data_IF_552582913170
#
_entry.id   IF_552582913170
#
_cell.length_a   1.000
_cell.length_b   1.000
_cell.length_c   1.000
_cell.angle_alpha   90.00
_cell.angle_beta   90.00
_cell.angle_gamma   90.00
#
_symmetry.space_group_name_H-M   'P 1'
#
loop_
_entity.id
_entity.type
_entity.pdbx_description
1 polymer ?
#
# COMPACT_ATOMS: atom_id res chain seq x y z
N UNK A 1 23.62 26.28 28.89
CA UNK A 1 23.02 24.69 28.66
C UNK A 1 21.50 25.08 28.04
N UNK A 2 21.10 25.78 29.11
CA UNK A 2 19.16 25.80 29.39
C UNK A 2 18.62 26.16 28.26
N UNK A 3 19.47 27.40 27.34
CA UNK A 3 18.94 28.20 26.11
C UNK A 3 18.92 27.15 25.31
N UNK A 4 20.09 26.15 25.25
CA UNK A 4 20.51 25.02 23.88
C UNK A 4 19.24 24.03 24.20
N UNK A 5 18.98 23.70 25.14
CA UNK A 5 17.66 22.50 25.39
C UNK A 5 16.48 23.31 24.52
N UNK A 6 16.15 24.74 24.94
CA UNK A 6 14.47 25.13 24.66
C UNK A 6 14.78 25.30 23.00
N UNK A 7 16.22 25.67 22.01
CA UNK A 7 16.13 25.58 20.85
C UNK A 7 16.29 24.27 20.15
N UNK A 8 16.47 22.82 20.69
CA UNK A 8 16.63 21.57 20.69
C UNK A 8 14.85 21.33 20.82
N UNK A 9 14.07 21.90 21.58
CA UNK A 9 12.81 21.27 21.54
C UNK A 9 12.13 22.16 20.60
N UNK A 10 12.18 23.41 20.31
CA UNK A 10 11.39 24.05 19.42
C UNK A 10 11.48 23.18 18.05
N UNK A 11 13.23 23.09 18.40
CA UNK A 11 13.53 22.79 16.39
C UNK A 11 12.67 21.53 16.47
N UNK A 12 12.49 20.50 17.12
CA UNK A 12 12.45 19.12 17.20
C UNK A 12 10.64 19.06 16.99
N UNK A 13 10.36 20.16 17.85
CA UNK A 13 8.27 20.42 17.71
C UNK A 13 8.33 20.74 16.23
N UNK A 14 9.27 21.82 15.08
CA UNK A 14 8.33 22.27 13.92
C UNK A 14 9.17 20.63 12.92
N UNK A 15 10.21 20.44 13.41
CA UNK A 15 10.50 18.79 12.66
C UNK A 15 9.06 17.72 12.43
N UNK A 16 8.91 17.47 13.73
CA UNK A 16 7.40 16.86 13.70
C UNK A 16 6.30 17.20 13.12
N UNK A 17 6.16 17.96 13.11
CA UNK A 17 4.49 18.96 13.15
C UNK A 17 4.86 18.81 10.53
N UNK A 18 6.36 19.29 10.55
CA UNK A 18 6.75 18.93 9.06
C UNK A 18 6.20 17.88 8.31
N UNK A 19 7.07 16.83 9.10
CA UNK A 19 6.67 15.38 8.84
C UNK A 19 5.65 14.80 8.77
N UNK A 20 4.24 15.31 9.82
CA UNK A 20 2.91 15.04 9.84
C UNK A 20 2.49 15.61 8.53
N UNK A 21 2.78 16.63 8.33
CA UNK A 21 2.11 17.52 6.89
C UNK A 21 2.55 16.43 5.31
N UNK A 22 3.99 15.91 5.61
CA UNK A 22 4.85 15.09 4.33
C UNK A 22 3.65 13.97 4.39
N UNK A 23 3.44 13.49 5.53
CA UNK A 23 2.89 12.23 5.54
C UNK A 23 1.14 12.30 5.09
N UNK A 24 0.75 13.37 5.19
CA UNK A 24 -0.83 13.08 5.14
C UNK A 24 -0.93 13.46 3.62
N UNK A 25 -0.19 13.24 2.51
CA UNK A 25 -0.70 12.70 1.10
C UNK A 25 -0.48 11.53 0.81
N UNK A 26 -1.79 10.57 1.72
CA UNK A 26 -1.85 9.41 1.17
C UNK A 26 -2.14 9.24 0.02
N UNK A 27 -1.81 8.30 -0.68
CA UNK A 27 -1.99 8.20 -2.46
C UNK A 27 -2.57 6.65 -2.08
N UNK A 28 -3.75 6.59 -1.91
CA UNK A 28 -4.79 6.13 -2.42
C UNK A 28 -4.65 4.97 -3.48
N UNK A 29 -4.71 3.55 -3.65
CA UNK A 29 -4.32 2.94 -4.92
C UNK A 29 -5.34 2.19 -4.61
N UNK A 30 -5.74 1.57 -6.25
CA UNK A 30 -6.63 0.49 -6.23
C UNK A 30 -6.18 -0.48 -7.36
N UNK A 31 -6.26 -1.88 -7.18
CA UNK A 31 -5.26 -2.61 -7.99
C UNK A 31 -6.28 -4.01 -8.77
N UNK A 32 -7.04 -3.97 -9.92
CA UNK A 32 -7.78 -5.26 -10.34
C UNK A 32 -6.82 -6.20 -11.26
N UNK A 33 -6.94 -7.09 -10.69
CA UNK A 33 -6.81 -8.44 -11.08
C UNK A 33 -7.92 -9.03 -11.63
N UNK A 34 -7.91 -9.33 -13.46
CA UNK A 34 -8.41 -9.61 -14.41
C UNK A 34 -8.60 -11.05 -15.15
N UNK A 35 -9.27 -11.82 -15.21
CA UNK A 35 -9.05 -12.82 -16.06
C UNK A 35 -9.57 -12.60 -17.51
N UNK A 36 -8.53 -12.30 -18.23
CA UNK A 36 -8.99 -11.83 -19.71
C UNK A 36 -8.36 -13.51 -20.51
N UNK A 37 -8.19 -14.45 -20.25
CA UNK A 37 -8.60 -15.30 -21.30
C UNK A 37 -9.76 -16.14 -21.64
N UNK A 38 -9.68 -16.35 -22.93
CA UNK A 38 -10.86 -16.86 -24.01
C UNK A 38 -12.14 -17.49 -23.68
N UNK A 39 -11.44 -18.04 -22.62
CA UNK A 39 -12.30 -19.44 -21.64
C UNK A 39 -12.05 -20.04 -20.16
N UNK A 40 -12.71 -20.93 -19.44
CA UNK A 40 -12.83 -21.37 -18.11
C UNK A 40 -11.51 -22.75 -18.67
N UNK A 41 -11.02 -23.13 -19.43
CA UNK A 41 -10.52 -24.39 -19.99
C UNK A 41 -8.82 -24.25 -19.39
N UNK A 42 -8.46 -23.04 -18.98
CA UNK A 42 -7.27 -22.71 -18.21
C UNK A 42 -8.02 -22.05 -16.76
N UNK A 43 -7.68 -22.74 -15.72
CA UNK A 43 -8.11 -22.25 -14.28
C UNK A 43 -6.70 -21.42 -14.52
N UNK A 44 -6.66 -20.39 -14.21
CA UNK A 44 -5.79 -19.02 -13.04
C UNK A 44 -5.97 -19.49 -11.99
N UNK A 45 -4.88 -19.53 -10.96
CA UNK A 45 -4.59 -19.60 -9.76
C UNK A 45 -3.51 -18.50 -9.33
N UNK A 46 -3.55 -17.77 -8.53
CA UNK A 46 -2.82 -16.72 -8.10
C UNK A 46 -2.90 -16.47 -5.76
N UNK A 47 -2.05 -15.83 -5.85
CA UNK A 47 -2.28 -15.66 -4.21
C UNK A 47 -1.07 -14.11 -4.63
N UNK A 48 -2.01 -13.66 -3.92
CA UNK A 48 -1.84 -11.99 -3.54
C UNK A 48 -1.59 -11.51 -1.79
N UNK A 49 -0.49 -11.00 -1.85
CA UNK A 49 -0.12 -10.04 -0.27
C UNK A 49 0.44 -8.75 -0.56
N UNK A 50 -0.02 -8.04 0.29
CA UNK A 50 0.19 -6.55 0.44
C UNK A 50 1.13 -6.11 1.83
N UNK A 51 2.48 -5.75 1.99
CA UNK A 51 2.58 -5.53 3.16
C UNK A 51 2.49 -6.74 4.69
N UNK A 52 1.38 -6.37 4.87
CA UNK A 52 1.63 -7.25 6.37
C UNK A 52 0.11 -8.09 6.38
N UNK A 53 -0.59 -7.95 5.15
CA UNK A 53 -1.60 -8.22 4.49
C UNK A 53 -1.67 -9.22 3.73
N UNK A 54 -2.29 -9.99 4.23
CA UNK A 54 -2.46 -11.44 3.64
C UNK A 54 -3.87 -11.84 2.82
N UNK A 55 -3.96 -11.22 1.56
CA UNK A 55 -4.63 -11.34 0.56
C UNK A 55 -5.75 -12.91 0.52
N UNK A 56 -4.74 -13.78 0.38
CA UNK A 56 -4.66 -14.94 0.11
C UNK A 56 -4.72 -15.63 -1.18
N UNK A 57 -5.33 -16.88 -1.91
CA UNK A 57 -5.68 -17.39 -2.98
C UNK A 57 -6.82 -16.95 -3.66
N UNK A 58 -6.67 -16.92 -4.94
CA UNK A 58 -7.73 -16.36 -5.99
C UNK A 58 -7.63 -17.49 -6.95
N UNK A 59 -9.10 -18.38 -7.26
CA UNK A 59 -9.42 -18.88 -8.62
C UNK A 59 -10.49 -18.42 -9.43
N UNK A 60 -10.33 -16.95 -10.15
CA UNK A 60 -11.09 -16.12 -10.61
C UNK A 60 -11.76 -17.01 -12.18
N UNK A 61 -12.52 -16.61 -12.56
CA UNK A 61 -13.22 -17.11 -13.62
C UNK A 61 -12.81 -16.13 -14.94
N UNK A 62 -13.01 -16.28 -15.99
CA UNK A 62 -12.65 -15.24 -17.15
C UNK A 62 -14.07 -14.28 -16.80
N UNK A 63 -13.71 -13.31 -17.05
CA UNK A 63 -13.96 -11.90 -16.46
C UNK A 63 -14.50 -11.79 -15.55
N UNK A 64 -13.46 -12.42 -14.28
CA UNK A 64 -13.63 -11.75 -12.66
C UNK A 64 -13.00 -10.77 -12.72
N UNK A 65 -13.18 -9.81 -11.56
CA UNK A 65 -12.48 -8.94 -11.33
C UNK A 65 -12.25 -8.54 -9.29
N UNK A 66 -11.09 -9.52 -9.39
CA UNK A 66 -10.60 -9.08 -7.87
C UNK A 66 -9.81 -8.11 -7.78
N UNK A 67 -10.31 -7.20 -7.09
CA UNK A 67 -10.23 -5.51 -6.50
C UNK A 67 -9.72 -6.05 -5.12
N UNK A 68 -8.55 -4.86 -4.83
CA UNK A 68 -8.54 -4.60 -3.55
C UNK A 68 -7.54 -3.05 -3.68
N UNK A 69 -7.53 -2.27 -2.45
CA UNK A 69 -7.10 -0.80 -2.64
C UNK A 69 -5.99 -0.87 -1.26
N UNK A 70 -5.48 0.23 -1.34
CA UNK A 70 -4.33 0.51 0.01
C UNK A 70 -3.87 1.65 -0.51
N UNK A 71 -3.85 2.79 0.81
CA UNK A 71 -2.85 3.97 0.73
C UNK A 71 -1.51 3.78 1.34
N UNK A 72 -0.53 4.45 0.26
CA UNK A 72 0.63 4.39 0.37
C UNK A 72 1.02 5.66 0.29
N UNK A 73 1.94 6.18 1.75
CA UNK A 73 1.97 7.53 1.66
C UNK A 73 3.73 7.67 1.10
N UNK A 74 4.34 8.77 1.21
CA UNK A 74 5.36 8.88 0.61
C UNK A 74 6.87 8.40 1.21
N UNK A 75 6.53 8.10 3.11
CA UNK A 75 7.83 7.82 3.50
C UNK A 75 7.58 6.21 3.94
N UNK A 76 5.88 5.79 3.47
CA UNK A 76 5.83 4.21 3.78
C UNK A 76 5.37 3.75 2.82
N UNK A 77 6.82 3.26 2.00
CA UNK A 77 6.38 2.16 1.07
C UNK A 77 5.51 1.01 1.25
N UNK A 78 4.25 0.86 0.93
CA UNK A 78 3.85 -0.94 0.88
C UNK A 78 4.07 -1.86 -0.30
N UNK A 79 4.61 -2.72 -0.51
CA UNK A 79 4.71 -3.80 -1.55
C UNK A 79 3.30 -4.59 -1.52
N UNK A 80 3.15 -4.55 -2.95
CA UNK A 80 2.50 -5.33 -3.48
C UNK A 80 2.89 -6.19 -3.84
N UNK A 81 2.13 -8.09 -3.81
CA UNK A 81 2.45 -8.75 -5.01
C UNK A 81 1.75 -9.71 -5.20
N UNK A 82 1.63 -10.65 -6.59
CA UNK A 82 0.90 -11.75 -6.57
C UNK A 82 1.82 -12.83 -7.26
N UNK A 83 1.79 -13.95 -6.23
CA UNK A 83 2.15 -15.20 -7.43
C UNK A 83 1.26 -16.40 -8.24
N UNK A 84 1.77 -16.61 -9.20
CA UNK A 84 0.51 -17.57 -10.47
C UNK A 84 1.20 -18.75 -10.30
#
# INVERSE_FOLDING_TARGET
MIRSFFILLISSFYIINAYQVLDYEDIHTEVHNVDALPNNNIPIKFHCASKDDELGWHRPKVGDDFHFSFNSSLFKHTLFFCHF
#
